data_IF_272510426486
#
_entry.id   IF_272510426486
#
_cell.length_a   1.000
_cell.length_b   1.000
_cell.length_c   1.000
_cell.angle_alpha   90.00
_cell.angle_beta   90.00
_cell.angle_gamma   90.00
#
_symmetry.space_group_name_H-M   'P 1'
#
loop_
_entity.id
_entity.type
_entity.pdbx_description
1 polymer ?
#
# COMPACT_ATOMS: atom_id res chain seq x y z
N UNK A 1 19.44 -1.09 -1.48
CA UNK A 1 19.31 -2.43 -0.68
C UNK A 1 18.77 -3.86 -1.82
N UNK A 2 18.30 -3.42 -2.91
CA UNK A 2 17.73 -4.73 -3.79
C UNK A 2 18.97 -5.06 -4.10
N UNK A 3 20.24 -4.31 -4.73
CA UNK A 3 21.29 -4.65 -5.44
C UNK A 3 22.62 -5.81 -4.36
N UNK A 4 22.30 -4.74 -3.00
CA UNK A 4 22.64 -5.90 -1.98
C UNK A 4 21.64 -7.37 -1.45
N UNK A 5 20.60 -7.78 -2.24
CA UNK A 5 19.99 -8.59 -2.05
C UNK A 5 19.30 -8.86 -0.45
N UNK A 6 19.32 -7.90 -0.25
CA UNK A 6 18.42 -7.66 1.39
C UNK A 6 16.91 -7.70 1.59
N UNK A 7 16.71 -8.48 2.59
CA UNK A 7 15.67 -8.75 3.16
C UNK A 7 14.42 -7.29 3.38
N UNK A 8 13.90 -6.51 3.12
CA UNK A 8 13.40 -5.48 3.36
C UNK A 8 11.83 -5.95 4.02
N UNK A 9 11.75 -4.42 5.04
CA UNK A 9 10.81 -4.80 5.95
C UNK A 9 9.91 -3.20 6.07
N UNK A 10 9.78 -2.96 4.89
CA UNK A 10 9.09 -1.64 4.66
C UNK A 10 8.12 -1.31 6.23
N UNK A 11 7.77 -0.30 6.92
CA UNK A 11 7.39 0.40 7.88
C UNK A 11 6.67 1.84 7.98
N UNK A 12 5.63 2.17 8.83
CA UNK A 12 4.98 3.68 8.52
C UNK A 12 5.02 3.87 9.89
N UNK A 13 5.00 5.07 10.00
CA UNK A 13 5.18 5.86 11.25
C UNK A 13 3.55 5.37 12.19
N UNK A 14 2.32 5.21 11.61
CA UNK A 14 1.46 4.65 11.74
C UNK A 14 1.50 3.24 12.24
N UNK A 15 2.21 2.06 11.90
CA UNK A 15 1.77 1.55 12.66
C UNK A 15 3.50 0.96 13.77
N UNK A 16 3.88 1.89 14.16
CA UNK A 16 5.19 2.47 15.57
C UNK A 16 5.20 1.47 16.82
N UNK A 17 3.12 1.34 16.96
CA UNK A 17 2.84 0.74 17.97
C UNK A 17 3.90 -0.70 18.33
N UNK A 18 3.54 -1.64 16.79
CA UNK A 18 3.61 -2.91 16.49
C UNK A 18 5.30 -2.91 15.78
N UNK A 19 6.12 -1.96 16.18
CA UNK A 19 7.48 -2.32 15.51
C UNK A 19 8.36 -3.37 16.05
N UNK A 20 8.35 -2.74 17.49
CA UNK A 20 9.19 -4.58 18.42
C UNK A 20 8.60 -5.42 17.86
N UNK A 21 7.25 -5.26 17.87
CA UNK A 21 6.63 -7.00 17.43
C UNK A 21 6.78 -7.34 16.18
N UNK A 22 6.93 -6.54 15.32
CA UNK A 22 7.43 -6.99 13.92
C UNK A 22 9.19 -7.01 13.51
N UNK A 23 10.04 -6.33 13.95
CA UNK A 23 10.93 -6.48 14.36
C UNK A 23 11.69 -8.03 14.84
N UNK A 24 10.78 -8.61 15.52
CA UNK A 24 11.01 -9.70 16.05
C UNK A 24 10.44 -10.80 15.22
N UNK A 25 9.44 -10.59 14.56
CA UNK A 25 8.90 -11.42 13.77
C UNK A 25 9.42 -12.04 12.31
N UNK A 26 9.86 -10.74 11.96
CA UNK A 26 10.91 -10.61 10.78
C UNK A 26 12.45 -11.01 10.58
N UNK A 27 12.51 -10.70 12.17
CA UNK A 27 14.08 -11.42 12.90
C UNK A 27 14.86 -10.29 11.75
N UNK A 28 14.74 -8.70 12.38
CA UNK A 28 14.69 -7.92 11.51
C UNK A 28 16.77 -7.22 12.27
N UNK A 29 17.41 -7.62 11.09
CA UNK A 29 18.89 -7.39 11.74
C UNK A 29 19.40 -5.65 11.95
N UNK A 30 19.15 -4.93 11.09
CA UNK A 30 19.35 -3.75 11.22
C UNK A 30 17.90 -2.79 10.49
N UNK A 31 17.87 -1.42 11.57
CA UNK A 31 16.44 -0.64 10.66
C UNK A 31 17.12 0.93 10.37
N UNK A 32 16.87 1.05 9.72
CA UNK A 32 16.83 2.71 9.03
C UNK A 32 15.94 3.32 8.82
N UNK A 33 16.73 4.78 10.10
CA UNK A 33 15.59 5.52 10.11
C UNK A 33 16.06 7.17 10.39
N UNK A 34 15.69 8.10 9.93
CA UNK A 34 16.03 9.20 9.78
C UNK A 34 17.71 9.33 9.34
N UNK A 35 17.77 8.71 8.02
CA UNK A 35 19.29 8.12 7.64
C UNK A 35 20.36 7.58 8.57
N UNK A 36 19.63 7.22 9.18
CA UNK A 36 21.13 6.55 10.42
C UNK A 36 20.67 4.90 10.46
N UNK A 37 21.50 4.44 10.24
CA UNK A 37 21.85 2.84 10.30
C UNK A 37 21.99 2.34 11.96
N UNK A 38 20.71 1.78 12.09
CA UNK A 38 20.83 1.30 13.76
C UNK A 38 20.98 -0.68 13.57
N UNK A 39 21.68 -1.16 14.33
CA UNK A 39 21.70 -2.12 14.35
C UNK A 39 20.86 -2.66 15.72
N UNK A 40 20.05 -4.18 15.75
CA UNK A 40 19.35 -4.45 16.58
C UNK A 40 19.95 -5.62 16.91
N UNK A 41 19.36 -6.33 18.33
CA UNK A 41 19.56 -7.57 18.93
C UNK A 41 19.58 -8.77 18.10
N UNK A 42 20.73 -9.49 17.96
CA UNK A 42 20.03 -10.74 17.19
C UNK A 42 19.06 -11.87 17.24
N UNK A 43 17.86 -11.73 16.89
CA UNK A 43 16.75 -12.66 17.19
C UNK A 43 17.10 -13.99 16.76
N UNK A 44 16.44 -15.34 16.94
CA UNK A 44 16.62 -16.68 16.32
C UNK A 44 16.82 -16.61 15.23
N UNK A 45 17.89 -17.53 14.86
CA UNK A 45 17.83 -17.62 13.56
C UNK A 45 16.17 -18.48 12.78
N UNK A 46 15.85 -18.32 11.86
CA UNK A 46 14.80 -18.25 11.03
C UNK A 46 15.14 -19.20 10.08
N UNK A 47 14.72 -20.26 10.14
CA UNK A 47 14.92 -21.20 8.56
C UNK A 47 14.49 -21.10 7.16
N UNK A 48 13.13 -20.12 7.08
CA UNK A 48 13.08 -19.92 6.18
C UNK A 48 13.74 -18.72 5.45
N UNK A 49 13.85 -17.48 6.33
CA UNK A 49 15.12 -16.61 5.87
C UNK A 49 16.34 -17.38 5.34
N UNK A 50 16.91 -18.25 5.88
CA UNK A 50 18.35 -19.24 5.85
C UNK A 50 18.10 -19.24 4.62
N UNK A 51 17.05 -20.11 3.82
CA UNK A 51 16.67 -20.71 2.97
C UNK A 51 16.85 -19.73 2.08
N UNK A 52 16.00 -18.77 2.34
CA UNK A 52 15.86 -17.61 0.88
C UNK A 52 17.07 -17.06 0.92
N UNK A 53 18.35 -16.83 1.76
CA UNK A 53 19.32 -15.93 1.81
C UNK A 53 20.11 -16.94 0.21
N UNK A 54 19.66 -17.98 0.37
CA UNK A 54 20.43 -18.96 -0.62
C UNK A 54 20.06 -18.90 -1.68
N UNK A 55 18.94 -18.34 -2.16
CA UNK A 55 18.47 -17.87 -3.48
C UNK A 55 19.05 -16.78 -4.12
N UNK A 56 20.19 -15.97 -3.14
CA UNK A 56 20.64 -14.66 -3.67
C UNK A 56 19.63 -13.64 -4.29
N UNK A 57 18.26 -13.32 -3.70
CA UNK A 57 17.23 -12.64 -4.03
C UNK A 57 17.48 -11.76 -3.51
N UNK A 58 16.84 -10.40 -3.77
CA UNK A 58 16.29 -9.77 -2.59
C UNK A 58 14.91 -10.05 -2.22
N UNK A 59 14.53 -9.86 -0.66
CA UNK A 59 13.21 -10.23 -0.34
C UNK A 59 12.56 -8.61 0.15
N UNK A 60 11.08 -9.15 0.16
CA UNK A 60 10.10 -8.16 0.87
C UNK A 60 9.62 -8.96 1.93
N UNK A 61 8.87 -8.09 2.90
CA UNK A 61 8.34 -9.04 4.15
C UNK A 61 7.09 -7.81 4.37
N UNK A 62 6.05 -8.45 4.27
CA UNK A 62 4.41 -7.65 4.66
C UNK A 62 3.91 -8.19 5.93
N UNK A 63 3.43 -7.35 6.23
CA UNK A 63 2.22 -7.93 7.97
C UNK A 63 0.85 -8.07 7.14
N UNK A 64 0.32 -9.07 7.55
CA UNK A 64 -1.04 -9.20 7.41
C UNK A 64 -1.98 -9.16 8.60
N UNK A 65 -2.91 -8.31 8.47
CA UNK A 65 -3.24 -9.24 9.96
C UNK A 65 -4.29 -10.34 10.41
N UNK A 66 -3.74 -11.52 10.52
CA UNK A 66 -3.69 -12.81 10.53
C UNK A 66 -5.25 -12.88 11.11
N UNK A 67 -5.55 -14.02 10.79
CA UNK A 67 -6.96 -14.79 11.76
C UNK A 67 -6.96 -14.68 13.05
N UNK A 68 -6.41 -14.65 13.83
CA UNK A 68 -5.50 -14.94 15.18
C UNK A 68 -5.75 -13.80 15.75
N UNK A 69 -5.47 -12.72 15.60
CA UNK A 69 -5.30 -10.88 16.02
C UNK A 69 -4.32 -10.57 15.84
N UNK A 70 -2.85 -11.37 15.70
CA UNK A 70 -1.70 -10.94 15.23
C UNK A 70 -1.29 -11.09 14.20
N UNK A 71 -0.52 -9.96 13.49
CA UNK A 71 -0.10 -9.82 12.34
C UNK A 71 1.11 -11.19 11.76
N UNK A 72 0.86 -11.64 10.80
CA UNK A 72 1.48 -12.58 10.36
C UNK A 72 2.86 -11.90 9.56
N UNK A 73 4.33 -12.34 9.61
CA UNK A 73 5.40 -11.94 8.46
C UNK A 73 4.96 -12.51 7.29
N UNK A 74 5.16 -12.17 6.05
CA UNK A 74 4.91 -12.89 4.84
C UNK A 74 6.15 -12.35 3.74
N UNK A 75 7.34 -13.24 3.52
CA UNK A 75 8.47 -13.03 2.82
C UNK A 75 8.16 -13.40 1.61
N UNK A 76 8.08 -12.38 0.38
CA UNK A 76 7.74 -12.81 -1.01
C UNK A 76 9.48 -12.24 -1.76
N UNK A 77 9.87 -13.17 -2.49
CA UNK A 77 10.91 -12.82 -3.41
C UNK A 77 10.54 -11.66 -4.33
N UNK A 78 11.29 -10.59 -4.07
CA UNK A 78 10.74 -9.25 -4.82
C UNK A 78 11.51 -9.09 -6.12
N UNK A 79 12.42 -9.96 -6.74
CA UNK A 79 11.97 -10.17 -8.61
C UNK A 79 11.06 -10.64 -8.73
N UNK A 80 10.37 -11.89 -8.70
CA UNK A 80 9.08 -12.27 -8.70
C UNK A 80 8.02 -11.39 -8.17
N UNK A 81 7.80 -10.61 -7.27
CA UNK A 81 6.60 -9.46 -6.97
C UNK A 81 6.86 -8.24 -7.81
N UNK A 82 8.06 -7.84 -8.43
CA UNK A 82 8.31 -7.06 -9.67
C UNK A 82 7.93 -7.61 -10.70
N UNK A 83 8.15 -8.69 -11.41
CA UNK A 83 8.03 -8.74 -12.47
C UNK A 83 6.39 -8.86 -12.92
N UNK A 84 5.23 -8.96 -11.88
CA UNK A 84 3.74 -8.16 -12.44
C UNK A 84 3.27 -6.93 -12.93
N UNK A 85 4.51 -6.13 -12.76
CA UNK A 85 4.78 -4.90 -13.60
C UNK A 85 5.46 -4.92 -14.97
N UNK A 86 5.80 -5.98 -15.20
CA UNK A 86 6.79 -6.18 -16.59
C UNK A 86 5.89 -5.18 -17.67
N UNK A 87 4.48 -5.93 -17.66
CA UNK A 87 2.95 -5.82 -18.65
C UNK A 87 3.40 -4.49 -18.52
N UNK A 88 3.43 -3.36 -19.98
CA UNK A 88 2.54 -2.21 -19.74
C UNK A 88 1.56 -1.97 -19.39
N UNK A 89 0.90 -0.85 -18.81
CA UNK A 89 -0.31 -0.46 -18.61
C UNK A 89 -0.10 1.00 -18.56
N UNK A 90 -2.01 1.54 -19.36
CA UNK A 90 -1.60 2.91 -19.13
C UNK A 90 -0.97 4.07 -17.82
N UNK A 91 -0.37 4.85 -18.15
CA UNK A 91 0.19 6.09 -17.04
C UNK A 91 -1.28 6.50 -16.25
N UNK A 92 -1.30 6.41 -15.14
CA UNK A 92 -2.32 7.55 -14.67
C UNK A 92 -1.69 8.44 -13.31
N UNK A 93 -2.56 9.68 -12.98
CA UNK A 93 -1.95 9.93 -12.33
C UNK A 93 -2.65 9.11 -10.71
N UNK A 94 -2.28 9.31 -10.19
CA UNK A 94 -2.61 8.22 -9.03
C UNK A 94 -2.49 8.31 -7.81
N UNK A 95 -3.81 8.48 -6.48
CA UNK A 95 -3.56 9.36 -5.12
C UNK A 95 -3.41 7.83 -4.62
N UNK A 96 -2.38 7.82 -3.68
CA UNK A 96 -1.49 6.67 -3.03
C UNK A 96 -1.93 6.67 -1.57
N UNK A 97 -2.93 6.63 -0.81
CA UNK A 97 -2.95 6.94 0.82
C UNK A 97 -3.16 5.76 1.37
N UNK A 98 -3.07 4.38 0.56
CA UNK A 98 -2.66 3.63 0.97
C UNK A 98 -1.73 3.09 1.87
N UNK A 99 -1.08 2.50 2.89
CA UNK A 99 -0.04 2.34 4.04
C UNK A 99 1.13 1.72 3.02
N UNK A 100 2.50 2.03 3.04
CA UNK A 100 3.45 1.29 2.47
C UNK A 100 3.90 -0.04 3.36
N UNK A 101 3.67 -0.42 4.32
CA UNK A 101 3.91 -1.18 5.14
C UNK A 101 2.78 -2.44 4.97
N UNK A 102 2.07 -1.97 3.90
CA UNK A 102 0.65 -3.33 3.41
C UNK A 102 1.04 -2.98 1.95
N UNK A 103 0.72 -4.50 1.68
CA UNK A 103 0.88 -5.15 -0.04
C UNK A 103 0.11 -3.66 -0.93
N UNK A 104 -1.25 -3.46 0.14
CA UNK A 104 -1.70 -2.60 -1.17
C UNK A 104 -0.95 -0.80 -1.56
N UNK A 105 -0.61 -1.05 -0.48
CA UNK A 105 0.52 0.76 -0.87
C UNK A 105 1.28 0.57 -1.67
N UNK A 106 2.24 -0.42 -1.71
CA UNK A 106 3.14 -0.89 -2.28
C UNK A 106 3.20 -1.03 -3.61
N UNK A 107 2.34 -2.03 -4.02
CA UNK A 107 1.63 -2.13 -4.82
C UNK A 107 1.16 -1.41 -6.02
N UNK A 108 0.64 -0.17 -5.54
CA UNK A 108 -0.32 1.03 -5.72
C UNK A 108 1.44 2.02 -6.30
N UNK A 109 1.87 2.16 -5.20
CA UNK A 109 3.57 2.97 -5.43
C UNK A 109 4.29 2.17 -7.16
N UNK A 110 4.62 0.88 -7.22
CA UNK A 110 5.47 0.48 -8.15
C UNK A 110 4.38 0.14 -9.59
N UNK A 111 3.01 -0.31 -9.50
CA UNK A 111 2.21 -0.21 -10.14
C UNK A 111 2.30 1.50 -11.37
N UNK A 112 2.06 2.21 -10.32
CA UNK A 112 2.25 3.83 -10.86
C UNK A 112 3.61 3.98 -11.14
N UNK A 113 4.58 3.54 -10.76
CA UNK A 113 6.08 4.37 -11.34
C UNK A 113 6.44 3.28 -12.42
N UNK A 114 6.65 1.84 -12.34
CA UNK A 114 6.45 1.39 -13.56
C UNK A 114 6.02 1.37 -14.67
N UNK A 115 4.53 2.01 -15.05
CA UNK A 115 3.64 2.52 -16.02
C UNK A 115 4.08 4.01 -16.09
N UNK A 116 5.34 4.81 -16.00
CA UNK A 116 5.49 5.76 -15.58
C UNK A 116 4.47 7.15 -15.83
N UNK A 117 3.74 6.57 -14.80
CA UNK A 117 2.50 7.51 -13.60
C UNK A 117 3.61 8.51 -12.80
N UNK A 118 2.32 9.33 -12.33
CA UNK A 118 2.51 9.99 -11.31
C UNK A 118 1.79 10.02 -10.18
N UNK A 119 2.75 9.39 -8.53
CA UNK A 119 2.09 8.98 -7.35
C UNK A 119 1.92 10.50 -6.28
N UNK A 120 0.88 11.03 -6.46
CA UNK A 120 0.52 11.99 -5.39
C UNK A 120 0.08 11.28 -3.93
N UNK A 121 0.91 11.76 -3.30
CA UNK A 121 0.57 11.52 -1.63
C UNK A 121 0.03 12.09 -0.64
N UNK A 122 -1.30 11.77 -0.03
CA UNK A 122 -1.83 13.10 0.85
C UNK A 122 -0.89 13.24 1.93
N UNK A 123 -0.81 14.27 2.43
CA UNK A 123 -0.95 14.88 3.97
C UNK A 123 -1.68 14.16 5.14
N UNK A 124 -2.74 14.25 5.10
CA UNK A 124 -4.09 13.31 5.61
C UNK A 124 -4.78 12.54 4.90
N UNK A 125 -5.74 11.55 5.55
CA UNK A 125 -6.39 10.88 5.20
C UNK A 125 -8.18 10.29 5.35
N UNK A 126 -8.43 11.80 5.88
CA UNK A 126 -9.39 12.55 5.84
C UNK A 126 -9.99 11.90 4.53
N UNK A 127 -11.80 11.90 4.57
CA UNK A 127 -12.80 12.09 3.06
C UNK A 127 -12.15 13.06 2.78
N UNK A 128 -12.64 14.12 3.45
CA UNK A 128 -12.03 15.87 3.20
C UNK A 128 -10.69 16.19 2.24
N UNK A 129 -9.55 16.08 3.12
CA UNK A 129 -8.10 15.73 2.39
C UNK A 129 -8.22 15.12 1.47
N UNK A 130 -8.76 13.75 1.06
CA UNK A 130 -8.31 13.33 -0.03
C UNK A 130 -9.16 13.55 -1.29
N UNK A 131 -10.37 14.24 -1.03
CA UNK A 131 -11.25 14.94 -1.85
C UNK A 131 -10.43 16.34 -2.54
N UNK A 132 -9.35 16.95 -1.82
CA UNK A 132 -9.25 18.52 -1.96
C UNK A 132 -8.08 17.79 -2.58
N UNK A 133 -6.88 16.81 -2.60
CA UNK A 133 -5.90 16.00 -3.22
C UNK A 133 -6.31 15.56 -4.68
N UNK A 134 -7.48 14.72 -4.85
CA UNK A 134 -7.86 15.00 -6.04
C UNK A 134 -7.97 15.67 -6.81
N UNK A 135 -9.15 16.72 -6.53
CA UNK A 135 -9.35 17.95 -7.53
C UNK A 135 -8.20 18.42 -7.17
N UNK A 136 -7.41 18.92 -6.26
CA UNK A 136 -6.26 19.89 -6.57
C UNK A 136 -5.16 19.25 -7.88
N UNK A 137 -5.05 18.01 -8.28
CA UNK A 137 -3.84 17.24 -8.64
C UNK A 137 -4.15 16.87 -9.77
N UNK A 138 -5.81 16.75 -10.11
CA UNK A 138 -6.07 16.59 -11.07
C UNK A 138 -5.91 14.82 -11.41
N UNK A 139 -6.38 14.06 -10.17
CA UNK A 139 -5.86 12.71 -9.93
C UNK A 139 -7.18 11.90 -10.88
N UNK A 140 -6.29 10.73 -11.38
CA UNK A 140 -7.38 10.34 -12.32
C UNK A 140 -7.29 8.14 -11.95
N UNK A 141 -6.75 7.92 -11.04
CA UNK A 141 -7.20 6.58 -10.43
C UNK A 141 -6.73 6.58 -8.72
N UNK A 142 -7.75 6.14 -7.97
CA UNK A 142 -7.72 6.06 -6.74
C UNK A 142 -7.88 4.63 -6.67
N UNK A 143 -7.28 3.93 -5.67
CA UNK A 143 -7.03 2.56 -5.05
C UNK A 143 -7.03 2.76 -3.47
N UNK A 144 -8.47 2.22 -3.39
CA UNK A 144 -8.73 2.85 -2.08
C UNK A 144 -9.07 1.56 -1.47
N UNK A 145 -10.43 1.41 -0.27
CA UNK A 145 -10.92 -0.03 0.39
C UNK A 145 -12.11 0.71 0.56
N UNK A 146 -13.37 -0.63 1.04
CA UNK A 146 -14.26 -0.43 0.63
C UNK A 146 -15.07 0.20 2.09
N UNK A 147 -14.29 0.61 3.04
CA UNK A 147 -14.53 1.16 4.05
C UNK A 147 -14.68 2.80 4.14
N UNK A 148 -13.52 3.13 3.18
CA UNK A 148 -12.90 4.22 2.60
C UNK A 148 -14.39 4.80 2.08
N UNK A 149 -14.48 3.82 0.50
CA UNK A 149 -15.71 4.10 -0.20
C UNK A 149 -17.03 4.42 0.44
N UNK A 150 -17.69 3.83 1.57
CA UNK A 150 -18.58 3.96 2.28
C UNK A 150 -18.51 4.76 3.47
N UNK A 151 -17.37 5.60 3.55
CA UNK A 151 -17.46 6.91 4.18
C UNK A 151 -17.58 7.86 3.32
N UNK A 152 -16.84 7.87 1.76
CA UNK A 152 -17.08 8.98 0.93
C UNK A 152 -18.64 9.09 0.28
N UNK A 153 -19.26 7.94 0.17
CA UNK A 153 -20.75 8.00 -0.71
C UNK A 153 -21.34 8.75 0.57
N UNK A 154 -21.16 9.01 1.70
CA UNK A 154 -22.12 8.80 2.91
C UNK A 154 -21.75 10.49 3.43
N UNK A 155 -20.84 11.13 2.82
CA UNK A 155 -20.37 12.97 3.50
C UNK A 155 -21.57 13.25 2.53
N UNK A 156 -21.68 14.27 3.44
CA UNK A 156 -23.28 14.97 2.67
C UNK A 156 -22.50 16.33 2.21
N UNK A 157 -21.23 16.75 2.09
CA UNK A 157 -20.93 17.37 1.61
C UNK A 157 -19.59 17.19 0.17
N UNK A 158 -19.96 16.20 -0.23
CA UNK A 158 -19.29 15.35 -1.31
C UNK A 158 -20.03 16.17 -2.66
N UNK A 159 -18.92 16.86 -3.27
CA UNK A 159 -19.49 17.27 -4.29
C UNK A 159 -18.81 16.80 -5.27
N UNK A 160 -19.34 15.62 -6.44
CA UNK A 160 -18.86 14.83 -7.51
C UNK A 160 -18.11 15.65 -8.29
N UNK A 161 -18.49 16.92 -8.72
CA UNK A 161 -17.62 17.72 -9.95
C UNK A 161 -15.96 17.63 -9.44
N UNK A 162 -15.91 18.19 -8.59
CA UNK A 162 -14.72 17.76 -7.41
C UNK A 162 -13.83 16.43 -7.86
N UNK A 163 -14.43 15.62 -8.42
CA UNK A 163 -13.76 13.91 -8.74
C UNK A 163 -14.08 13.73 -10.04
N UNK A 164 -14.41 14.72 -10.90
CA UNK A 164 -14.69 14.60 -12.55
C UNK A 164 -13.31 14.23 -12.90
N UNK A 165 -12.19 14.01 -12.86
CA UNK A 165 -11.02 13.83 -13.36
C UNK A 165 -10.89 12.33 -13.38
N UNK A 166 -11.32 11.83 -11.69
CA UNK A 166 -11.71 10.52 -11.75
C UNK A 166 -12.10 9.11 -12.93
N UNK A 167 -11.46 8.48 -13.55
CA UNK A 167 -10.81 7.45 -14.15
C UNK A 167 -11.76 6.17 -14.26
N UNK A 168 -11.15 5.91 -13.00
CA UNK A 168 -10.86 4.51 -12.24
C UNK A 168 -10.70 4.28 -10.62
N UNK A 169 -11.90 3.82 -10.11
CA UNK A 169 -11.91 3.59 -8.75
C UNK A 169 -11.65 1.63 -8.44
N UNK A 170 -10.46 2.04 -7.62
CA UNK A 170 -10.19 0.43 -7.45
C UNK A 170 -10.33 -0.29 -5.86
N UNK A 171 -10.98 -1.28 -5.66
CA UNK A 171 -10.90 -1.24 -3.89
C UNK A 171 -10.57 -2.51 -3.64
N UNK A 172 -10.05 -3.39 -2.67
CA UNK A 172 -9.53 -4.47 -2.22
C UNK A 172 -9.37 -4.79 -0.58
N UNK A 173 -8.90 -6.07 0.02
CA UNK A 173 -8.98 -6.18 1.21
C UNK A 173 -9.91 -6.21 2.48
N UNK A 174 -10.98 -5.48 1.75
CA UNK A 174 -12.50 -5.81 2.51
C UNK A 174 -13.57 -6.10 1.61
N UNK A 175 -14.38 -6.96 1.76
CA UNK A 175 -15.45 -6.99 1.21
C UNK A 175 -16.71 -5.81 1.25
N UNK A 176 -16.98 -5.57 -0.32
CA UNK A 176 -17.22 -4.56 -0.76
C UNK A 176 -19.32 -4.55 -0.30
N UNK A 177 -19.91 -4.38 0.47
CA UNK A 177 -21.53 -3.96 0.75
C UNK A 177 -22.13 -3.70 -0.40
N UNK A 178 -23.29 -4.08 -1.24
CA UNK A 178 -23.83 -4.00 -2.05
C UNK A 178 -25.01 -2.53 -2.00
N UNK A 179 -24.95 -2.15 -0.76
CA UNK A 179 -25.37 -0.45 -0.63
C UNK A 179 -24.27 0.53 -1.10
N UNK A 180 -23.19 0.17 -0.80
CA UNK A 180 -22.06 0.86 -0.95
C UNK A 180 -22.08 0.85 -2.43
N UNK A 181 -21.82 -0.28 -2.80
CA UNK A 181 -22.04 -0.14 -4.84
C UNK A 181 -22.41 0.40 -5.13
N UNK A 182 -24.08 0.28 -4.94
CA UNK A 182 -25.03 0.73 -5.63
C UNK A 182 -24.82 2.24 -5.54
N UNK A 183 -24.23 2.88 -4.29
CA UNK A 183 -24.29 4.69 -3.81
C UNK A 183 -23.47 4.74 -5.69
N UNK A 184 -22.27 4.40 -5.23
CA UNK A 184 -20.59 4.55 -6.20
C UNK A 184 -21.60 4.83 -7.29
N UNK A 185 -22.23 3.43 -7.86
CA UNK A 185 -22.23 3.66 -9.21
C UNK A 185 -23.39 4.59 -9.45
N UNK A 186 -24.22 5.07 -8.69
CA UNK A 186 -25.26 6.29 -8.54
C UNK A 186 -24.15 7.69 -8.80
N UNK A 187 -23.51 7.68 -8.02
CA UNK A 187 -22.83 9.05 -7.96
C UNK A 187 -21.44 9.35 -8.99
N UNK A 188 -21.20 7.85 -9.46
CA UNK A 188 -20.07 7.77 -10.64
C UNK A 188 -20.17 7.01 -12.07
N UNK A 189 -20.98 6.97 -12.46
CA UNK A 189 -21.96 6.55 -13.72
C UNK A 189 -20.73 5.94 -14.77
N UNK A 190 -19.95 7.00 -14.91
CA UNK A 190 -18.85 7.00 -15.94
C UNK A 190 -17.55 6.31 -15.72
N UNK A 191 -17.21 6.14 -13.96
CA UNK A 191 -15.79 5.56 -13.47
C UNK A 191 -15.78 3.90 -13.39
N UNK A 192 -14.65 3.50 -13.68
CA UNK A 192 -14.74 2.11 -14.19
C UNK A 192 -14.24 1.42 -12.59
#
# INVERSE_FOLDING_TARGET
>A
LIDLKTIIVPLTKETRPNHKYFFKEACVDYVIENNKLIKLKHFKKNLLLEKFRLLKSAGIVFFSSGTTGRPKAILHDLNVFLDRYSKPRPAYKTLNFLLFDHIGGLNTLFHTLFNKGQVVIPYSRTVSDIINDIEKHNVELLPTTPTFLRMLTMDQDLNVNRLKNLKIITYGSEIMDENTLKRLNKLFPNIT
#
